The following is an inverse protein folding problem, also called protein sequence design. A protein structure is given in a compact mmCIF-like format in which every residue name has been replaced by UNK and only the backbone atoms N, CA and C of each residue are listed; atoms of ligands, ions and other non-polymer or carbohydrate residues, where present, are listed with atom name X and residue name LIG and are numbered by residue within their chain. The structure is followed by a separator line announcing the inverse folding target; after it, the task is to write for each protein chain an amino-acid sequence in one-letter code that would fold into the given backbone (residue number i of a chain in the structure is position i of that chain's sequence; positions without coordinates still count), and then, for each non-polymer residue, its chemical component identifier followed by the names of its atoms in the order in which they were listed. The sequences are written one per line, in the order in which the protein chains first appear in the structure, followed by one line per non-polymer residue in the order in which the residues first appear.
data_IF_751433071888
#
_entry.id   IF_751433071888
#
_cell.length_a   1.000
_cell.length_b   1.000
_cell.length_c   1.000
_cell.angle_alpha   90.00
_cell.angle_beta   90.00
_cell.angle_gamma   90.00
#
_symmetry.space_group_name_H-M   'P 1'
#
loop_
_entity.id
_entity.type
_entity.pdbx_description
1 polymer ?
#
# COMPACT_ATOMS: atom_id res chain seq x y z
N UNK A 1 -2.70 15.73 15.39
CA UNK A 1 -2.26 15.81 13.85
C UNK A 1 -4.01 15.63 12.79
N UNK A 2 -4.15 16.32 12.26
CA UNK A 2 -5.78 16.29 11.17
C UNK A 2 -5.41 15.35 10.25
N UNK A 3 -6.35 14.32 9.89
CA UNK A 3 -6.44 13.49 9.48
C UNK A 3 -6.68 13.98 7.67
N UNK A 4 -5.90 12.95 6.36
CA UNK A 4 -5.95 13.96 5.09
C UNK A 4 -7.27 13.40 4.52
N UNK A 5 -7.73 12.08 5.27
CA UNK A 5 -8.84 11.46 4.42
C UNK A 5 -8.94 9.55 5.18
N UNK A 6 -9.19 9.05 4.48
CA UNK A 6 -8.86 7.71 4.43
C UNK A 6 -9.18 7.04 3.28
N UNK A 7 -8.91 5.78 2.90
CA UNK A 7 -9.03 4.85 2.11
C UNK A 7 -10.19 3.80 2.45
N UNK A 8 -11.11 3.85 1.52
CA UNK A 8 -12.04 2.55 1.78
C UNK A 8 -12.27 1.32 1.10
N UNK A 9 -11.88 0.13 1.18
CA UNK A 9 -11.69 -1.24 0.38
C UNK A 9 -12.60 -1.83 0.88
N UNK A 10 -13.66 -2.75 0.31
CA UNK A 10 -14.79 -3.64 0.88
C UNK A 10 -15.28 -3.56 2.19
N UNK A 11 -15.53 -2.17 2.95
CA UNK A 11 -16.23 -1.64 4.08
C UNK A 11 -14.88 -1.28 4.78
N UNK A 12 -13.62 -1.34 4.60
CA UNK A 12 -12.30 -1.28 5.73
C UNK A 12 -12.18 -0.06 5.40
N UNK A 13 -11.61 1.04 6.77
CA UNK A 13 -11.25 2.19 6.41
C UNK A 13 -10.13 2.16 6.79
N UNK A 14 -9.04 3.02 6.02
CA UNK A 14 -7.51 3.27 6.26
C UNK A 14 -7.43 4.66 6.23
N UNK A 15 -7.30 5.20 7.55
CA UNK A 15 -7.17 6.84 7.79
C UNK A 15 -5.68 7.21 7.68
N UNK A 16 -5.63 8.12 6.77
CA UNK A 16 -4.30 8.76 6.64
C UNK A 16 -3.69 9.71 7.10
N UNK A 17 -2.74 9.95 7.95
CA UNK A 17 -2.34 10.56 8.41
C UNK A 17 -0.43 11.00 7.57
N UNK A 18 -0.82 12.38 6.73
CA UNK A 18 0.38 13.07 6.48
C UNK A 18 1.45 13.57 7.09
N UNK A 19 2.55 13.04 7.68
CA UNK A 19 3.87 13.09 8.16
C UNK A 19 4.66 14.11 7.47
N UNK A 20 4.71 14.66 6.30
CA UNK A 20 4.82 15.64 5.55
C UNK A 20 4.57 16.57 5.25
N UNK A 21 5.24 17.37 4.69
CA UNK A 21 5.20 18.61 3.95
C UNK A 21 4.59 18.71 2.77
N UNK A 22 4.92 17.46 2.42
CA UNK A 22 4.70 17.55 0.64
C UNK A 22 3.25 16.87 0.55
N UNK A 23 2.25 16.97 -1.05
CA UNK A 23 1.43 16.61 -1.16
C UNK A 23 1.11 15.36 -1.36
N UNK A 24 0.38 14.48 -0.99
CA UNK A 24 0.13 13.14 -1.28
C UNK A 24 -0.42 13.09 -2.82
N UNK A 25 0.06 12.00 -3.71
CA UNK A 25 -0.51 11.70 -4.82
C UNK A 25 -1.45 10.03 -4.79
N UNK A 26 -1.84 9.86 -5.35
CA UNK A 26 -2.28 8.45 -5.35
C UNK A 26 -2.20 8.12 -7.22
N UNK A 27 -2.62 6.77 -7.12
CA UNK A 27 -2.21 6.46 -9.19
C UNK A 27 -3.22 6.43 -9.29
N UNK A 28 -3.72 6.75 -10.43
CA UNK A 28 -5.08 6.54 -11.24
C UNK A 28 -5.91 5.13 -11.04
N UNK A 29 -7.35 5.09 -10.61
CA UNK A 29 -8.22 4.19 -10.13
C UNK A 29 -7.66 4.12 -8.36
N UNK A 30 -7.39 4.99 -7.64
CA UNK A 30 -7.66 5.18 -6.44
C UNK A 30 -8.94 5.92 -5.80
N UNK A 31 -9.23 7.21 -6.98
CA UNK A 31 -10.42 7.89 -6.49
C UNK A 31 -11.60 7.39 -6.34
N UNK A 32 -12.02 6.12 -6.51
CA UNK A 32 -13.83 5.34 -6.30
C UNK A 32 -13.53 5.50 -4.45
N UNK A 33 -11.90 4.96 -4.43
CA UNK A 33 -11.33 4.46 -2.92
C UNK A 33 -11.08 5.18 -1.49
N UNK A 34 -11.30 7.16 -2.18
CA UNK A 34 -11.07 7.76 -1.15
C UNK A 34 -11.95 8.31 -1.11
N UNK A 35 -12.35 9.00 0.62
CA UNK A 35 -12.95 9.39 1.41
C UNK A 35 -12.43 10.74 2.13
N UNK A 36 -13.57 11.74 2.83
CA UNK A 36 -13.12 12.61 3.40
C UNK A 36 -13.37 12.24 4.41
N UNK A 37 -14.19 11.39 4.71
CA UNK A 37 -14.23 10.96 6.24
C UNK A 37 -13.71 9.63 6.89
N UNK A 38 -13.00 9.58 8.33
CA UNK A 38 -12.07 9.67 9.04
C UNK A 38 -13.12 8.26 10.35
N UNK A 39 -13.93 7.39 9.96
CA UNK A 39 -13.93 6.64 10.79
C UNK A 39 -13.14 6.22 12.19
N UNK A 40 -13.68 6.42 13.67
CA UNK A 40 -12.86 6.26 14.43
C UNK A 40 -12.63 4.99 14.62
N UNK A 41 -12.89 3.33 14.06
CA UNK A 41 -12.44 2.15 13.94
C UNK A 41 -11.50 1.70 12.76
N UNK A 42 -11.26 2.96 11.66
CA UNK A 42 -10.34 3.02 10.88
C UNK A 42 -8.86 2.00 11.42
N UNK A 43 -7.99 1.72 10.51
CA UNK A 43 -6.67 1.45 10.66
C UNK A 43 -6.19 2.49 10.38
N UNK A 44 -4.96 2.87 10.83
CA UNK A 44 -4.15 4.29 10.92
C UNK A 44 -2.97 3.87 9.82
N UNK A 45 -2.74 4.61 8.87
CA UNK A 45 -1.73 5.10 8.02
C UNK A 45 -0.61 6.11 8.05
N UNK A 46 0.39 5.95 9.07
CA UNK A 46 1.08 7.19 8.93
C UNK A 46 2.22 6.81 7.79
N UNK A 47 2.43 8.21 7.40
CA UNK A 47 3.21 8.23 5.96
C UNK A 47 4.58 9.55 5.86
N UNK A 48 5.55 8.99 6.53
CA UNK A 48 6.72 9.76 6.26
C UNK A 48 7.64 9.85 4.98
N UNK A 49 8.47 10.83 5.01
CA UNK A 49 8.94 11.53 3.93
C UNK A 49 10.47 11.09 4.77
N UNK A 50 11.38 10.12 3.20
CA UNK A 50 12.80 9.79 3.36
C UNK A 50 12.76 7.85 4.29
N UNK A 51 13.66 7.51 3.51
CA UNK A 51 13.42 6.31 4.07
C UNK A 51 14.72 6.05 5.33
N UNK A 52 13.99 5.17 6.46
CA UNK A 52 14.98 4.93 7.01
C UNK A 52 16.17 3.67 6.95
N UNK A 53 17.38 4.10 7.77
CA UNK A 53 18.34 2.68 7.69
C UNK A 53 17.77 1.93 8.95
N UNK A 54 18.05 0.78 8.50
CA UNK A 54 18.08 -0.88 10.00
C UNK A 54 18.62 -1.72 9.36
N UNK A 55 19.58 -2.60 9.94
CA UNK A 55 19.69 -3.93 9.80
C UNK A 55 18.54 -5.16 9.65
N UNK A 56 18.87 -5.55 8.59
CA UNK A 56 18.32 -6.92 7.98
C UNK A 56 18.91 -8.07 8.94
N UNK A 57 17.95 -8.31 9.44
CA UNK A 57 18.10 -9.86 10.24
C UNK A 57 17.66 -11.01 9.00
N UNK A 58 16.77 -11.16 8.52
CA UNK A 58 16.60 -12.35 7.96
C UNK A 58 15.75 -11.72 6.95
N UNK A 59 15.87 -12.70 5.66
CA UNK A 59 15.27 -12.03 4.63
C UNK A 59 13.62 -13.28 4.89
N UNK A 60 12.49 -12.61 4.45
CA UNK A 60 11.47 -13.99 5.01
C UNK A 60 10.58 -14.22 3.76
N UNK A 61 10.64 -12.96 2.63
CA UNK A 61 9.95 -13.49 1.10
C UNK A 61 10.40 -12.44 0.21
N UNK A 62 10.51 -12.73 -0.76
CA UNK A 62 10.88 -11.87 -2.18
C UNK A 62 10.21 -12.27 -3.28
N UNK A 63 9.74 -11.31 -3.88
CA UNK A 63 8.88 -11.34 -5.10
C UNK A 63 9.44 -11.19 -6.20
N UNK A 64 9.96 -11.40 -7.00
CA UNK A 64 10.69 -11.46 -8.31
C UNK A 64 10.28 -11.55 -10.19
N UNK A 65 10.68 -10.61 -10.72
CA UNK A 65 10.09 -11.09 -12.02
C UNK A 65 11.52 -11.33 -12.65
N UNK A 66 11.46 -12.33 -12.86
CA UNK A 66 13.00 -12.96 -13.33
C UNK A 66 13.66 -12.66 -12.43
N UNK A 67 15.12 -11.60 -13.00
CA UNK A 67 16.05 -11.06 -11.64
C UNK A 67 15.45 -9.82 -11.29
N UNK A 68 14.71 -9.01 -11.63
CA UNK A 68 14.22 -7.92 -10.99
C UNK A 68 13.94 -8.13 -9.67
N UNK A 69 13.91 -7.40 -8.20
CA UNK A 69 13.07 -7.52 -7.37
C UNK A 69 12.08 -6.40 -7.36
N UNK A 70 10.73 -7.03 -7.27
CA UNK A 70 9.53 -6.00 -6.98
C UNK A 70 9.29 -6.02 -5.55
N UNK A 71 9.65 -6.49 -4.89
CA UNK A 71 9.00 -6.47 -2.98
C UNK A 71 9.68 -7.24 -2.28
N UNK A 72 10.22 -7.19 -1.37
CA UNK A 72 10.23 -8.02 -0.20
C UNK A 72 9.97 -8.15 1.42
N UNK A 73 9.72 -8.67 1.91
CA UNK A 73 9.40 -9.01 3.68
C UNK A 73 10.62 -9.54 4.36
N UNK A 74 11.43 -8.16 5.13
CA UNK A 74 12.73 -8.22 6.28
C UNK A 74 11.80 -8.26 7.25
N UNK A 75 12.39 -9.38 8.44
CA UNK A 75 12.63 -8.87 9.94
C UNK A 75 14.29 -7.81 10.32
N UNK A 76 13.39 -7.23 11.38
CA UNK A 76 14.86 -6.22 11.64
C UNK A 76 14.61 -6.35 13.61
N UNK A 77 15.25 -5.99 13.89
CA UNK A 77 15.27 -5.72 15.44
C UNK A 77 14.18 -4.91 16.00
N UNK A 78 13.62 -4.33 15.23
CA UNK A 78 12.13 -3.28 15.16
C UNK A 78 11.07 -4.04 14.29
N UNK A 79 11.07 -5.18 14.08
CA UNK A 79 9.95 -5.83 13.72
C UNK A 79 10.07 -6.02 12.32
N UNK A 80 9.24 -6.42 11.43
CA UNK A 80 8.74 -6.85 10.21
C UNK A 80 8.32 -5.54 9.39
N UNK A 81 9.32 -5.54 8.13
CA UNK A 81 8.73 -4.34 7.20
C UNK A 81 8.46 -5.34 6.20
N UNK A 82 7.67 -4.49 5.05
CA UNK A 82 7.84 -4.43 3.69
C UNK A 82 8.70 -3.79 2.66
N UNK A 83 9.69 -4.40 1.84
CA UNK A 83 10.22 -2.99 0.64
C UNK A 83 10.17 -3.34 -0.29
N UNK A 84 9.19 -2.50 -1.00
CA UNK A 84 8.80 -1.99 -2.45
C UNK A 84 9.76 -1.33 -3.01
N UNK A 85 10.12 -1.94 -4.96
CA UNK A 85 10.68 -1.35 -5.19
C UNK A 85 10.26 -0.92 -6.43
N UNK A 86 11.20 -0.11 -7.37
CA UNK A 86 10.59 0.69 -9.00
C UNK A 86 10.39 -0.70 -9.58
N UNK A 87 9.04 -1.30 -10.44
CA UNK A 87 9.52 -2.38 -11.51
C UNK A 87 10.01 -2.47 -13.01
N UNK A 88 11.01 -0.92 -13.36
CA UNK A 88 12.33 -0.95 -14.00
C UNK A 88 13.10 -0.39 -13.83
N UNK A 89 13.83 -0.04 -12.52
CA UNK A 89 15.43 0.31 -12.06
C UNK A 89 15.25 -0.18 -10.95
N UNK A 90 14.86 -0.91 -9.98
CA UNK A 90 14.63 -2.05 -8.91
C UNK A 90 15.19 -0.90 -7.72
N UNK A 91 15.04 0.09 -7.90
CA UNK A 91 15.64 1.35 -6.65
C UNK A 91 14.55 1.25 -5.43
N UNK A 92 14.36 1.24 -4.40
CA UNK A 92 13.66 0.97 -3.39
C UNK A 92 12.86 2.25 -3.48
N UNK A 93 11.45 2.14 -3.32
CA UNK A 93 10.61 2.95 -3.46
C UNK A 93 9.67 3.13 -2.03
N UNK A 94 9.21 2.40 -1.32
CA UNK A 94 8.71 2.16 -0.40
C UNK A 94 9.07 1.25 0.77
N UNK A 95 9.41 1.72 1.88
CA UNK A 95 9.53 0.77 3.10
C UNK A 95 8.31 1.01 3.72
N UNK A 96 7.50 -0.36 4.48
CA UNK A 96 6.52 0.11 5.09
C UNK A 96 6.63 -0.77 6.55
N UNK A 97 6.11 -0.52 7.95
CA UNK A 97 6.16 -1.60 8.72
C UNK A 97 4.90 -1.83 8.82
N UNK A 98 3.90 -3.15 9.50
CA UNK A 98 2.95 -3.24 9.78
C UNK A 98 2.89 -3.53 12.06
N UNK A 99 2.16 -2.72 12.10
CA UNK A 99 1.72 -2.75 14.28
C UNK A 99 0.03 -3.92 14.01
N UNK A 100 0.67 -5.05 14.65
CA UNK A 100 -1.07 -5.69 14.23
C UNK A 100 -1.23 -5.46 16.01
N UNK A 101 -1.23 -5.23 16.25
CA UNK A 101 -1.50 -4.21 17.99
C UNK A 101 -2.24 -3.48 17.97
N UNK A 102 -1.72 -2.52 17.29
CA UNK A 102 -2.68 -1.02 17.08
C UNK A 102 -3.17 -0.95 15.96
N UNK A 103 -3.03 -2.25 14.99
CA UNK A 103 -3.75 -2.12 13.22
C UNK A 103 -3.37 -0.93 12.88
N UNK A 104 -1.98 -0.28 12.68
CA UNK A 104 -1.12 0.97 12.22
C UNK A 104 -0.14 0.31 11.13
N UNK A 105 -0.05 1.23 9.99
CA UNK A 105 0.54 1.36 8.62
C UNK A 105 1.65 2.18 9.15
N UNK A 106 3.14 2.04 9.17
CA UNK A 106 3.69 3.15 8.73
C UNK A 106 4.80 3.38 7.45
N UNK A 107 4.69 4.37 6.54
CA UNK A 107 4.93 4.06 5.36
C UNK A 107 5.80 5.34 5.24
N UNK A 108 7.19 5.26 4.66
CA UNK A 108 7.79 5.85 4.37
C UNK A 108 8.42 5.72 3.07
N UNK A 109 8.54 6.92 1.92
CA UNK A 109 8.69 6.84 0.96
C UNK A 109 9.85 8.37 0.66
N UNK A 110 10.16 8.42 -0.47
CA UNK A 110 11.19 9.12 -1.10
C UNK A 110 10.02 10.33 -1.78
N UNK A 111 10.41 11.80 -1.64
CA UNK A 111 9.71 13.13 -2.24
C UNK A 111 10.27 12.40 -4.23
N UNK A 112 9.16 12.88 -5.16
CA UNK A 112 9.21 12.88 -6.69
C UNK A 112 8.71 13.98 -6.74
N UNK A 113 9.15 14.67 -8.31
CA UNK A 113 8.55 15.65 -8.78
C UNK A 113 7.68 15.34 -9.69
N UNK A 114 6.40 16.08 -9.19
CA UNK A 114 5.22 15.85 -10.10
C UNK A 114 4.44 17.27 -10.53
N UNK A 115 4.36 17.92 -11.57
CA UNK A 115 4.08 19.14 -12.31
C UNK A 115 4.23 20.30 -11.67
N UNK A 116 5.58 20.42 -11.50
CA UNK A 116 6.39 21.52 -10.66
C UNK A 116 6.31 21.24 -9.54
N UNK A 117 5.53 20.28 -8.69
CA UNK A 117 5.77 20.37 -7.31
C UNK A 117 6.73 18.77 -6.29
N UNK A 118 6.79 18.88 -5.43
CA UNK A 118 7.12 17.59 -4.44
C UNK A 118 6.25 17.30 -3.66
N UNK A 119 6.08 15.81 -3.72
CA UNK A 119 4.94 14.59 -3.55
C UNK A 119 5.52 13.97 -3.44
N UNK A 120 4.47 13.17 -2.19
CA UNK A 120 4.98 11.70 -2.50
C UNK A 120 3.78 10.88 -2.63
N UNK A 121 4.11 9.66 -3.12
CA UNK A 121 3.76 8.81 -3.47
C UNK A 121 3.45 7.01 -2.73
N UNK A 122 2.79 7.60 -1.29
CA UNK A 122 2.45 6.48 -0.28
C UNK A 122 2.36 5.15 -0.38
N UNK A 123 1.10 4.63 -1.71
CA UNK A 123 0.51 4.05 -2.20
C UNK A 123 1.33 3.22 -3.60
N UNK A 124 2.15 3.50 -3.97
CA UNK A 124 2.85 3.32 -5.34
C UNK A 124 2.46 1.83 -5.56
N UNK A 125 2.63 1.39 -6.49
CA UNK A 125 2.16 -0.28 -6.23
C UNK A 125 3.52 -1.25 -6.16
N UNK A 126 3.17 -1.98 -5.22
CA UNK A 126 2.03 -3.03 -4.74
C UNK A 126 2.00 -2.66 -3.46
N UNK A 127 2.40 -1.37 -2.86
CA UNK A 127 2.14 -1.08 -1.52
C UNK A 127 0.36 -1.45 -0.80
N UNK A 128 -0.35 -1.04 -1.48
CA UNK A 128 -1.77 -0.78 -1.26
C UNK A 128 -2.58 -2.39 -1.21
N UNK A 129 -2.04 -3.33 -2.52
CA UNK A 129 -2.19 -4.56 -2.24
C UNK A 129 -1.32 -5.38 -0.96
N UNK A 130 -0.51 -5.12 -1.00
CA UNK A 130 0.13 -5.65 0.35
C UNK A 130 -0.25 -5.51 1.81
N UNK A 131 -0.70 -4.24 1.65
CA UNK A 131 -1.53 -3.37 3.35
C UNK A 131 -2.89 -4.60 3.09
N UNK A 132 -3.81 -4.53 2.10
CA UNK A 132 -5.13 -5.90 1.98
C UNK A 132 -4.83 -6.88 1.75
N UNK A 133 -3.58 -7.09 1.57
CA UNK A 133 -3.02 -8.91 1.46
C UNK A 133 -2.99 -9.13 3.10
N UNK A 134 -2.52 -8.32 4.09
CA UNK A 134 -2.38 -8.21 5.43
C UNK A 134 -3.54 -8.64 5.93
N UNK A 135 -5.26 -7.44 6.13
CA UNK A 135 -6.20 -7.67 6.26
C UNK A 135 -6.69 -8.60 6.00
N UNK A 136 -6.39 -9.44 4.92
CA UNK A 136 -7.30 -10.58 4.52
C UNK A 136 -6.36 -11.75 5.68
N UNK A 137 -5.49 -11.90 5.99
CA UNK A 137 -4.73 -12.40 7.66
C UNK A 137 -5.37 -12.23 8.72
N UNK A 138 -6.05 -10.78 8.76
CA UNK A 138 -7.45 -10.71 10.09
C UNK A 138 -8.46 -10.58 10.16
N UNK A 139 -9.06 -10.65 8.72
CA UNK A 139 -10.42 -10.17 8.64
C UNK A 139 -11.02 -11.35 7.10
N UNK A 140 -12.61 -11.54 7.47
CA UNK A 140 -12.90 -12.92 6.83
C UNK A 140 -13.02 -11.95 5.37
N UNK A 141 -11.65 -12.15 4.53
CA UNK A 141 -12.11 -11.73 3.44
C UNK A 141 -11.09 -12.41 2.50
N UNK A 142 -11.66 -12.34 1.11
CA UNK A 142 -11.20 -13.13 -0.22
C UNK A 142 -10.85 -11.77 -1.04
N UNK A 143 -9.15 -11.53 -0.80
CA UNK A 143 -8.74 -11.01 -2.12
C UNK A 143 -8.27 -11.45 -3.57
N UNK A 144 -8.86 -11.10 -4.65
CA UNK A 144 -8.73 -11.73 -5.79
C UNK A 144 -8.38 -10.57 -6.73
N UNK A 145 -7.18 -11.30 -7.99
CA UNK A 145 -6.75 -10.16 -8.73
C UNK A 145 -7.68 -10.71 -9.82
N UNK A 146 -9.04 -9.41 -10.20
CA UNK A 146 -9.58 -9.78 -11.12
C UNK A 146 -10.16 -8.79 -11.94
N UNK A 147 -10.72 -8.64 -13.05
CA UNK A 147 -11.70 -7.90 -13.28
C UNK A 147 -12.85 -8.44 -12.98
N UNK A 148 -14.04 -7.33 -12.72
CA UNK A 148 -15.37 -7.47 -12.46
C UNK A 148 -16.49 -6.45 -13.60
N UNK A 149 -17.88 -7.28 -13.90
CA UNK A 149 -18.72 -6.48 -14.38
C UNK A 149 -19.61 -7.16 -13.32
N UNK A 150 -20.88 -5.54 -13.15
CA UNK A 150 -22.13 -5.75 -12.91
C UNK A 150 -23.40 -5.14 -13.71
N UNK A 151 -24.19 -6.09 -14.01
CA UNK A 151 -24.95 -6.11 -14.41
C UNK A 151 -26.28 -7.15 -14.14
N UNK A 152 -27.40 -6.10 -14.44
CA UNK A 152 -28.77 -6.67 -14.02
C UNK A 152 -28.72 -6.89 -12.23
N UNK A 153 -28.37 -6.54 -11.46
CA UNK A 153 -28.26 -7.04 -10.09
C UNK A 153 -27.10 -8.81 -10.38
N UNK A 154 -26.40 -8.91 -11.01
CA UNK A 154 -25.43 -9.48 -11.41
C UNK A 154 -24.34 -9.49 -11.36
N UNK A 155 -23.29 -9.60 -10.62
CA UNK A 155 -21.81 -9.91 -10.51
C UNK A 155 -21.14 -10.88 -11.34
N UNK A 156 -19.90 -10.49 -12.38
CA UNK A 156 -19.15 -11.45 -12.87
C UNK A 156 -17.98 -10.94 -12.50
N UNK A 157 -17.01 -12.31 -12.12
CA UNK A 157 -15.67 -11.77 -11.95
C UNK A 157 -14.93 -12.86 -13.24
N UNK A 158 -14.01 -12.04 -13.23
CA UNK A 158 -12.85 -12.74 -14.31
C UNK A 158 -11.19 -12.45 -14.01
N UNK A 159 -10.90 -13.84 -13.95
CA UNK A 159 -9.90 -13.98 -13.13
C UNK A 159 -8.83 -14.51 -14.36
N UNK A 160 -7.76 -14.49 -14.50
CA UNK A 160 -6.83 -14.97 -15.34
C UNK A 160 -5.37 -14.26 -15.25
N UNK A 161 -4.07 -14.53 -16.27
CA UNK A 161 -3.33 -13.75 -16.78
C UNK A 161 -3.66 -12.77 -17.09
N UNK A 162 -2.21 -11.46 -16.93
CA UNK A 162 -2.44 -10.41 -17.91
C UNK A 162 -2.34 -10.70 -19.29
N UNK A 163 -3.61 -10.09 -19.66
CA UNK A 163 -3.52 -9.97 -21.58
C UNK A 163 -4.46 -11.03 -22.05
N UNK A 164 -5.27 -12.27 -21.46
CA UNK A 164 -6.11 -12.65 -21.96
C UNK A 164 -7.95 -12.96 -21.97
N UNK A 165 -8.26 -11.35 -21.64
CA UNK A 165 -9.43 -10.68 -21.83
C UNK A 165 -10.45 -11.21 -20.59
#
# INVERSE_FOLDING_TARGET
MKPNGSICVAGYNFTLYNQSVCGLIFETGFEDFLSLETPDDARKVYIHEGFISFEIIKNCYQAKNNEQLLWEIVDTENGRWFLVYHPEHSHLQQQAQYNDQEKTWTIYCQRQAHQKEEVLHPLAYPMAPLMWYVLTTEEQLLLIHASGIIESGKGRIFAGFSGVG
#
